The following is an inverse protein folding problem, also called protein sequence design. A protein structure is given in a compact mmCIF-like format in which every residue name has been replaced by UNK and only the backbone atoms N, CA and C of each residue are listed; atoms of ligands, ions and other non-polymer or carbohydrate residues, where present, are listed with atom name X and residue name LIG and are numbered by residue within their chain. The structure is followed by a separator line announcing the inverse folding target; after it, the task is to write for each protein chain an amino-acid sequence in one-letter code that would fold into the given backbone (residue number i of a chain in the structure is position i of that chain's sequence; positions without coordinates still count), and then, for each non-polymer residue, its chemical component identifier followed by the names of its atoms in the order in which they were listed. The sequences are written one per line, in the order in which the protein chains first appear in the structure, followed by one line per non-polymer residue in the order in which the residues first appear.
data_IF_990508170148
#
_entry.id   IF_990508170148
#
_cell.length_a   1.000
_cell.length_b   1.000
_cell.length_c   1.000
_cell.angle_alpha   90.00
_cell.angle_beta   90.00
_cell.angle_gamma   90.00
#
_symmetry.space_group_name_H-M   'P 1'
#
loop_
_entity.id
_entity.type
_entity.pdbx_description
1 polymer ?
#
# COMPACT_ATOMS: atom_id res chain seq x y z
N UNK A 1 9.06 -5.91 3.57
CA UNK A 1 8.26 -6.09 4.81
C UNK A 1 7.39 -4.89 4.93
N UNK A 2 6.16 -5.26 5.03
CA UNK A 2 4.84 -3.93 5.06
C UNK A 2 4.47 -4.09 6.46
N UNK A 3 4.47 -3.13 7.11
CA UNK A 3 4.23 -2.69 8.58
C UNK A 3 3.01 -1.64 8.48
N UNK A 4 1.79 -1.66 9.05
CA UNK A 4 0.84 -0.95 8.74
C UNK A 4 0.64 -0.35 10.14
N UNK A 5 0.18 0.61 10.87
CA UNK A 5 -0.20 1.41 12.04
C UNK A 5 -1.13 2.43 12.25
N UNK A 6 -1.87 2.42 13.07
CA UNK A 6 -3.67 2.80 12.72
C UNK A 6 -3.97 3.27 14.44
N UNK A 7 -5.39 3.83 14.13
CA UNK A 7 -6.21 4.29 15.37
C UNK A 7 -6.68 3.06 16.10
N UNK A 8 -6.32 3.09 17.61
CA UNK A 8 -7.14 2.35 18.09
C UNK A 8 -8.37 2.01 18.41
N UNK A 9 -9.22 1.65 17.41
CA UNK A 9 -11.05 1.64 16.85
C UNK A 9 -10.95 0.20 16.93
N UNK A 10 -12.49 -0.47 17.57
CA UNK A 10 -12.92 -1.78 17.54
C UNK A 10 -12.54 -2.03 16.29
N UNK A 11 -13.01 -1.92 15.01
CA UNK A 11 -12.78 -2.28 13.40
C UNK A 11 -11.68 -2.58 13.06
N UNK A 12 -10.64 -1.69 13.76
CA UNK A 12 -9.41 -1.95 13.34
C UNK A 12 -8.43 -3.33 13.71
N UNK A 13 -8.25 -3.95 12.72
CA UNK A 13 -7.39 -5.94 13.07
C UNK A 13 -6.50 -5.51 11.77
N UNK A 14 -5.81 -4.80 12.38
CA UNK A 14 -4.12 -4.26 11.78
C UNK A 14 -3.89 -5.92 11.58
N UNK A 15 -3.39 -5.94 10.34
CA UNK A 15 -2.42 -7.10 9.27
C UNK A 15 -1.60 -7.45 10.46
N UNK A 16 -0.90 -6.61 10.78
CA UNK A 16 0.09 -7.25 12.25
C UNK A 16 1.30 -6.69 11.05
N UNK A 17 2.71 -7.82 12.12
CA UNK A 17 3.46 -7.51 11.28
C UNK A 17 3.28 -8.60 9.99
N UNK A 18 3.81 -8.66 9.31
CA UNK A 18 3.71 -9.13 8.06
C UNK A 18 4.53 -9.19 6.96
N UNK A 19 4.60 -10.57 5.85
CA UNK A 19 6.12 -10.49 4.55
C UNK A 19 4.67 -10.43 3.75
N UNK A 20 5.07 -9.68 2.60
CA UNK A 20 4.69 -9.73 1.11
C UNK A 20 5.48 -10.29 0.62
N UNK A 21 5.73 -11.02 -0.34
CA UNK A 21 6.69 -11.46 -1.29
C UNK A 21 6.56 -11.00 -2.90
N UNK A 22 6.97 -10.90 -3.74
CA UNK A 22 7.13 -11.03 -5.36
C UNK A 22 7.44 -12.11 -5.49
N UNK A 23 7.31 -12.90 -6.92
CA UNK A 23 7.97 -14.14 -6.94
C UNK A 23 7.46 -14.18 -8.54
N UNK A 24 8.44 -14.47 -9.63
CA UNK A 24 7.55 -15.35 -10.61
C UNK A 24 7.01 -16.60 -10.80
N UNK A 25 6.09 -16.42 -11.90
CA UNK A 25 4.99 -17.13 -11.65
C UNK A 25 4.57 -17.68 -13.01
N UNK A 26 4.09 -18.19 -13.75
CA UNK A 26 3.08 -18.78 -14.81
C UNK A 26 1.70 -18.71 -14.85
N UNK A 27 1.34 -17.86 -15.56
CA UNK A 27 -0.39 -17.58 -15.43
C UNK A 27 -0.70 -18.87 -16.64
N UNK A 28 -1.56 -19.91 -15.97
CA UNK A 28 -2.15 -21.02 -16.29
C UNK A 28 -2.90 -21.29 -17.66
N UNK A 29 -3.54 -20.46 -17.85
CA UNK A 29 -4.00 -20.40 -19.40
C UNK A 29 -3.54 -19.92 -20.03
N UNK A 30 -2.07 -19.31 -20.18
CA UNK A 30 -1.41 -19.26 -21.64
C UNK A 30 -0.06 -18.86 -21.29
N UNK A 31 0.45 -19.79 -20.25
CA UNK A 31 2.06 -19.97 -20.01
C UNK A 31 3.32 -18.87 -20.33
N UNK A 32 2.20 -17.35 -20.28
CA UNK A 32 2.60 -16.46 -20.40
C UNK A 32 3.80 -16.18 -18.67
N UNK A 33 5.00 -15.56 -18.81
CA UNK A 33 5.50 -15.28 -17.81
C UNK A 33 4.72 -14.06 -16.68
N UNK A 34 4.00 -13.81 -15.08
CA UNK A 34 3.71 -13.72 -14.10
C UNK A 34 4.40 -13.53 -12.68
N UNK A 35 3.84 -12.71 -12.73
CA UNK A 35 3.89 -12.46 -10.74
C UNK A 35 3.31 -12.94 -9.88
N UNK A 36 3.69 -13.15 -8.76
CA UNK A 36 2.49 -13.55 -8.04
C UNK A 36 3.13 -13.10 -6.41
N UNK A 37 2.21 -12.37 -6.09
CA UNK A 37 2.60 -12.07 -4.84
C UNK A 37 2.12 -12.75 -3.41
N UNK A 38 2.99 -13.24 -2.60
CA UNK A 38 2.40 -14.12 -1.41
C UNK A 38 2.86 -13.48 -0.34
N UNK A 39 1.30 -13.21 0.17
CA UNK A 39 1.16 -12.52 1.67
C UNK A 39 1.05 -13.67 3.08
N UNK A 40 1.81 -13.37 3.61
CA UNK A 40 2.33 -14.23 5.01
C UNK A 40 2.65 -13.18 6.01
N UNK A 41 1.16 -13.72 7.15
CA UNK A 41 0.92 -13.07 8.21
C UNK A 41 0.63 -14.07 9.04
N UNK A 42 0.46 -13.62 10.91
CA UNK A 42 0.11 -14.89 11.87
C UNK A 42 -1.21 -15.47 11.15
N UNK A 43 -2.24 -14.98 10.79
CA UNK A 43 -3.53 -15.19 10.23
C UNK A 43 -3.86 -15.93 9.14
N UNK A 44 -3.09 -15.64 7.88
CA UNK A 44 -2.94 -16.34 6.81
C UNK A 44 -1.41 -16.24 5.96
N UNK A 45 -1.97 -17.40 5.23
CA UNK A 45 -0.78 -17.48 3.71
C UNK A 45 -1.89 -17.22 2.54
N UNK A 46 -1.71 -16.32 1.72
CA UNK A 46 -2.61 -16.18 0.67
C UNK A 46 -1.63 -15.90 -0.80
N UNK A 47 -1.58 -16.65 -1.72
CA UNK A 47 -1.57 -16.36 -3.27
C UNK A 47 -2.07 -14.94 -3.61
N UNK A 48 -1.71 -14.32 -4.29
CA UNK A 48 -2.10 -13.13 -5.17
C UNK A 48 -2.00 -12.55 -6.00
N UNK A 49 -3.08 -12.99 -7.57
CA UNK A 49 -2.06 -12.66 -8.61
C UNK A 49 -3.14 -13.82 -9.57
N UNK A 50 -2.59 -14.01 -10.92
CA UNK A 50 -1.16 -13.44 -11.42
C UNK A 50 -1.49 -12.54 -11.77
N UNK A 51 -0.23 -11.65 -11.70
CA UNK A 51 -0.19 -9.89 -12.03
C UNK A 51 1.21 -10.37 -13.71
N UNK A 52 0.48 -9.23 -14.46
CA UNK A 52 1.56 -8.84 -15.64
C UNK A 52 2.88 -8.44 -15.83
N UNK A 53 4.13 -9.29 -15.67
CA UNK A 53 5.41 -8.47 -15.95
C UNK A 53 5.45 -7.41 -16.24
N UNK A 54 4.74 -6.92 -17.33
CA UNK A 54 4.75 -5.15 -17.88
C UNK A 54 3.93 -4.87 -17.25
N UNK A 55 3.27 -4.48 -16.24
CA UNK A 55 2.63 -3.77 -15.31
C UNK A 55 3.10 -2.68 -14.71
N UNK A 56 2.57 -2.05 -13.40
CA UNK A 56 3.27 -1.26 -12.63
C UNK A 56 3.79 -2.24 -10.97
N UNK A 57 4.49 -2.30 -10.21
CA UNK A 57 4.37 -2.79 -8.95
C UNK A 57 3.62 -3.36 -8.26
N UNK A 58 3.28 -4.94 -8.40
CA UNK A 58 2.29 -5.13 -7.95
C UNK A 58 1.93 -5.22 -6.54
N UNK A 59 3.02 -4.82 -5.74
CA UNK A 59 3.31 -5.15 -4.26
C UNK A 59 2.89 -3.78 -3.68
N UNK A 60 3.00 -2.35 -4.52
CA UNK A 60 2.48 -1.50 -4.51
C UNK A 60 1.12 -1.24 -4.54
N UNK A 61 0.66 -1.70 -5.67
CA UNK A 61 -0.81 -2.11 -5.95
C UNK A 61 -1.59 -2.61 -4.88
N UNK A 62 -0.89 -3.74 -4.23
CA UNK A 62 -1.77 -4.59 -3.15
C UNK A 62 -1.77 -4.14 -2.09
N UNK A 63 -0.51 -2.93 -1.59
CA UNK A 63 -0.29 -2.18 -0.65
C UNK A 63 -1.60 -0.88 -0.63
N UNK A 64 -1.36 -0.04 -1.67
CA UNK A 64 -2.45 0.80 -1.66
C UNK A 64 -3.76 0.00 -1.61
N UNK A 65 -4.35 -0.85 -2.62
CA UNK A 65 -5.34 -1.47 -2.30
C UNK A 65 -6.05 -2.01 -1.13
N UNK A 66 -4.45 -2.44 -0.12
CA UNK A 66 -5.64 -2.94 1.20
C UNK A 66 -5.24 -1.36 1.98
N UNK A 67 -5.03 -0.52 2.19
CA UNK A 67 -5.05 0.96 2.83
C UNK A 67 -6.37 1.15 2.40
N UNK A 68 -6.89 1.32 1.45
CA UNK A 68 -7.78 2.11 1.11
C UNK A 68 -9.56 1.11 1.65
N UNK A 69 -8.67 -0.28 1.77
CA UNK A 69 -9.67 -1.17 1.91
C UNK A 69 -10.23 -0.84 3.32
N UNK A 70 -9.35 -0.57 4.19
CA UNK A 70 -9.36 -0.98 5.78
C UNK A 70 -9.61 0.63 5.96
N UNK A 71 -9.09 1.66 5.15
CA UNK A 71 -9.79 2.91 5.59
C UNK A 71 -11.37 2.80 5.46
N UNK A 72 -11.64 2.28 4.07
CA UNK A 72 -13.36 2.43 4.00
C UNK A 72 -14.14 1.58 4.98
N UNK A 73 -13.29 0.38 5.36
CA UNK A 73 -14.21 -0.51 6.58
C UNK A 73 -14.06 0.41 7.81
N UNK A 74 -13.32 1.40 8.40
CA UNK A 74 -13.28 2.29 9.85
C UNK A 74 -13.91 3.17 9.57
N UNK A 75 -13.99 3.72 8.78
CA UNK A 75 -14.53 5.08 8.12
C UNK A 75 -16.42 5.16 8.09
N UNK A 76 -16.25 4.25 7.21
CA UNK A 76 -17.83 4.34 6.94
C UNK A 76 -17.55 4.93 5.02
N UNK A 77 -16.17 5.19 4.97
CA UNK A 77 -16.08 6.08 3.57
C UNK A 77 -15.85 5.48 2.47
N UNK A 78 -16.18 6.00 1.38
CA UNK A 78 -16.41 5.44 0.20
C UNK A 78 -15.05 4.56 -0.22
N UNK A 79 -14.69 3.56 -0.75
CA UNK A 79 -13.78 2.91 -1.18
C UNK A 79 -13.27 3.86 -2.51
N UNK A 80 -13.98 3.99 -3.16
CA UNK A 80 -13.50 5.11 -4.67
C UNK A 80 -12.85 6.13 -4.42
N UNK A 81 -13.75 6.85 -3.44
CA UNK A 81 -13.05 8.75 -2.78
C UNK A 81 -11.34 8.13 -2.41
N UNK A 82 -11.37 7.33 -1.56
CA UNK A 82 -10.54 7.60 -0.43
C UNK A 82 -8.97 6.44 -1.75
N UNK A 83 -9.51 5.73 -2.62
CA UNK A 83 -8.39 5.35 -3.92
C UNK A 83 -7.65 6.78 -4.60
N UNK A 84 -8.94 7.23 -4.82
CA UNK A 84 -8.58 8.62 -5.83
C UNK A 84 -7.55 9.59 -5.02
N UNK A 85 -7.98 9.65 -3.92
CA UNK A 85 -7.30 11.09 -2.78
C UNK A 85 -5.64 10.04 -2.91
N UNK A 86 -5.82 8.92 -2.58
CA UNK A 86 -4.34 8.19 -2.43
C UNK A 86 -2.96 8.09 -3.74
N UNK A 87 -4.25 7.82 -5.16
CA UNK A 87 -3.52 8.36 -6.26
C UNK A 87 -3.90 9.88 -6.74
N UNK A 88 -4.14 10.95 -6.62
CA UNK A 88 -3.98 12.40 -6.81
C UNK A 88 -2.82 12.20 -5.37
N UNK A 89 -2.55 12.08 -4.47
CA UNK A 89 -1.59 12.31 -3.60
C UNK A 89 -0.01 11.89 -4.25
N UNK A 90 0.20 10.54 -4.85
CA UNK A 90 0.95 9.89 -5.41
C UNK A 90 1.40 10.85 -7.20
N UNK A 91 0.70 11.43 -7.52
CA UNK A 91 0.86 12.07 -8.85
C UNK A 91 1.19 13.86 -8.46
N UNK A 92 0.63 14.29 -7.08
CA UNK A 92 0.61 15.75 -6.90
C UNK A 92 1.23 16.13 -6.04
N UNK A 93 1.47 15.61 -4.88
CA UNK A 93 1.54 15.80 -3.76
C UNK A 93 2.75 14.49 -2.81
N UNK A 94 4.25 14.93 -3.21
CA UNK A 94 5.08 13.68 -2.19
C UNK A 94 6.38 14.61 -2.10
N UNK A 95 6.58 14.31 -1.21
CA UNK A 95 8.55 14.51 -0.91
C UNK A 95 9.77 13.79 -0.68
N UNK A 96 11.00 14.30 -0.82
CA UNK A 96 11.54 13.34 -0.35
C UNK A 96 12.27 14.00 0.41
N UNK A 97 12.47 12.64 2.07
CA UNK A 97 12.97 12.53 2.71
C UNK A 97 14.22 11.54 2.90
N UNK A 98 15.14 12.12 3.80
CA UNK A 98 16.26 11.60 3.57
C UNK A 98 16.82 10.78 5.08
N UNK A 99 16.42 9.43 5.36
CA UNK A 99 16.46 8.88 6.91
C UNK A 99 17.86 8.11 6.92
N UNK A 100 18.52 8.64 7.67
CA UNK A 100 19.56 8.19 7.70
C UNK A 100 20.23 8.01 6.29
N UNK A 101 20.94 6.89 6.00
CA UNK A 101 21.26 6.36 4.69
C UNK A 101 20.13 6.08 3.18
N UNK A 102 18.98 6.03 4.15
CA UNK A 102 17.85 5.77 3.42
C UNK A 102 17.10 7.09 2.45
N UNK A 103 16.54 6.89 1.25
CA UNK A 103 15.73 7.95 0.39
C UNK A 103 14.25 7.24 0.83
N UNK A 104 13.56 8.34 0.95
CA UNK A 104 12.16 8.11 1.60
C UNK A 104 11.08 8.95 0.83
N UNK A 105 10.44 8.32 0.26
CA UNK A 105 9.42 9.53 -0.44
C UNK A 105 7.89 9.38 0.34
N UNK A 106 7.83 10.64 0.96
CA UNK A 106 6.43 10.20 1.47
C UNK A 106 5.14 11.10 0.87
N UNK A 107 4.02 10.44 1.36
CA UNK A 107 2.77 11.27 0.81
C UNK A 107 2.08 11.71 2.18
N UNK A 108 1.18 12.33 1.76
CA UNK A 108 0.19 12.91 2.87
C UNK A 108 -1.68 13.04 2.15
N UNK A 109 -2.06 11.90 1.81
CA UNK A 109 -3.15 12.08 0.98
C UNK A 109 -4.37 12.62 1.36
N UNK A 110 -4.59 13.09 2.22
CA UNK A 110 -5.65 14.04 3.43
C UNK A 110 -5.23 15.02 3.96
N UNK A 111 -3.65 15.63 3.64
CA UNK A 111 -3.55 16.52 4.50
C UNK A 111 -4.52 18.33 3.85
N UNK A 112 -5.17 18.29 2.99
CA UNK A 112 -5.62 19.18 3.02
C UNK A 112 -7.03 18.91 2.02
N UNK A 113 -7.49 17.82 2.64
CA UNK A 113 -8.77 17.06 2.14
C UNK A 113 -9.90 17.98 3.14
N UNK A 114 -11.21 18.22 2.64
CA UNK A 114 -12.54 18.58 3.20
C UNK A 114 -12.96 17.48 4.25
N UNK A 115 -12.89 16.78 3.69
CA UNK A 115 -13.26 15.66 5.00
C UNK A 115 -12.63 14.93 5.90
N UNK A 116 -11.53 15.47 6.29
CA UNK A 116 -9.82 15.64 7.11
C UNK A 116 -11.14 14.89 8.62
N UNK A 117 -12.51 15.89 8.69
CA UNK A 117 -12.88 15.67 10.23
C UNK A 117 -13.98 14.28 10.70
N UNK A 118 -13.62 13.12 8.89
CA UNK A 118 -14.45 12.27 9.26
C UNK A 118 -13.58 10.96 9.18
N UNK A 119 -12.33 11.35 8.76
CA UNK A 119 -11.44 9.90 8.54
C UNK A 119 -10.77 8.84 10.25
N UNK A 120 -11.42 9.72 11.02
CA UNK A 120 -10.89 8.82 12.21
C UNK A 120 -9.82 8.51 12.56
N UNK A 121 -8.91 9.62 11.82
CA UNK A 121 -7.21 9.29 12.57
C UNK A 121 -6.66 9.40 11.23
N UNK A 122 -7.40 8.60 10.09
CA UNK A 122 -6.90 8.61 8.39
C UNK A 122 -6.50 10.20 8.04
N UNK A 123 -6.70 11.04 8.41
CA UNK A 123 -6.46 12.61 7.92
C UNK A 123 -5.43 12.85 8.25
N UNK A 124 -4.46 12.38 8.93
CA UNK A 124 -2.85 12.40 9.66
C UNK A 124 -2.26 11.39 8.22
N UNK A 125 -2.84 10.50 7.58
CA UNK A 125 -2.14 9.23 6.94
C UNK A 125 -0.83 9.69 5.93
N UNK A 126 0.21 9.08 6.39
CA UNK A 126 1.62 9.06 5.88
C UNK A 126 1.67 8.17 4.96
N UNK A 127 1.58 7.98 3.36
CA UNK A 127 2.23 6.70 3.32
C UNK A 127 3.77 6.87 2.39
N UNK A 128 4.66 6.02 3.20
CA UNK A 128 5.88 5.93 3.42
C UNK A 128 6.66 4.89 2.41
N UNK A 129 7.29 5.44 1.24
CA UNK A 129 8.19 4.36 0.35
C UNK A 129 9.64 4.33 0.67
N UNK A 130 10.28 3.51 1.09
CA UNK A 130 12.04 3.51 1.28
C UNK A 130 12.11 3.63 -0.15
N UNK A 131 12.70 3.81 -1.05
CA UNK A 131 13.23 3.86 -2.07
C UNK A 131 14.49 3.61 -2.33
N UNK A 132 15.10 2.09 -3.24
CA UNK A 132 16.56 2.22 -3.93
C UNK A 132 16.21 2.47 -4.62
N UNK A 133 17.30 1.59 -5.63
CA UNK A 133 17.72 2.11 -7.25
C UNK A 133 15.75 2.14 -8.23
N UNK A 134 15.74 3.40 -8.79
CA UNK A 134 14.96 3.58 -9.52
C UNK A 134 14.29 2.01 -10.24
N UNK A 135 14.97 1.36 -11.07
CA UNK A 135 14.99 0.13 -11.42
C UNK A 135 14.67 -0.93 -10.28
N UNK A 136 14.57 -1.10 -9.10
CA UNK A 136 14.60 -2.27 -8.43
C UNK A 136 12.79 -1.71 -7.80
N UNK A 137 12.67 -3.01 -7.12
CA UNK A 137 11.67 -3.08 -6.14
C UNK A 137 11.57 -2.54 -5.03
N UNK A 138 10.40 -1.59 -5.00
CA UNK A 138 10.16 -0.81 -3.48
C UNK A 138 10.48 -1.70 -2.24
N UNK A 139 11.42 -1.56 -1.60
CA UNK A 139 12.61 -2.21 -0.72
C UNK A 139 10.96 -2.26 0.66
N UNK A 140 10.38 -1.35 0.95
CA UNK A 140 9.82 -1.05 1.94
C UNK A 140 8.70 -0.17 2.21
N UNK A 141 7.06 -0.40 2.34
CA UNK A 141 6.01 0.36 2.28
C UNK A 141 5.58 0.57 4.28
N UNK A 142 4.98 1.75 4.42
CA UNK A 142 4.40 1.70 5.44
C UNK A 142 3.21 3.12 5.19
N UNK A 143 2.42 2.78 6.05
CA UNK A 143 0.81 3.44 6.25
C UNK A 143 0.45 3.67 7.84
#
# INVERSE_FOLDING_TARGET
MLHQTGPQAEGFAPLGEGTVSLGAATDAPHGQPALELTEKTPRTTRKIGPFPVSGGDPALTFFLETTARDMAALTGGSPFYIRNRLKDALFRSGEIRHEGEATVAVFVPFAQDENRGRMAGFDTLELRFTLDDPGRPIRRMLA
#
